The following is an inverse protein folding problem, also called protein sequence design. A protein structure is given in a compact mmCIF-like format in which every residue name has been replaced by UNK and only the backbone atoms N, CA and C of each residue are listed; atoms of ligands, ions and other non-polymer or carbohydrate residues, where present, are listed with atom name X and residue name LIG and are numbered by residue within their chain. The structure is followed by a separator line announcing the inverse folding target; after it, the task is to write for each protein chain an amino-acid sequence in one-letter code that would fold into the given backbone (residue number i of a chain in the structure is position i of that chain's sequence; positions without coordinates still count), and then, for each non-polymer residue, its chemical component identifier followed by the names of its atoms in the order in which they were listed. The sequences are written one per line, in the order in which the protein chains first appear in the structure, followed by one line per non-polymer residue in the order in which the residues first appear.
data_IF_155472195778
#
_entry.id   IF_155472195778
#
_cell.length_a   1.000
_cell.length_b   1.000
_cell.length_c   1.000
_cell.angle_alpha   90.00
_cell.angle_beta   90.00
_cell.angle_gamma   90.00
#
_symmetry.space_group_name_H-M   'P 1'
#
loop_
_entity.id
_entity.type
_entity.pdbx_description
1 polymer ?
#
# COMPACT_ATOMS: atom_id res chain seq x y z
N UNK A 1 -45.14 70.06 -21.14
CA UNK A 1 -45.68 68.64 -22.01
C UNK A 1 -44.95 69.13 -23.23
N UNK A 2 -44.01 68.52 -23.51
CA UNK A 2 -43.50 66.44 -23.85
C UNK A 2 -42.98 65.63 -23.56
N UNK A 3 -43.26 64.52 -23.13
CA UNK A 3 -42.61 63.39 -23.43
C UNK A 3 -41.85 62.36 -22.43
N UNK A 4 -42.28 61.54 -22.15
CA UNK A 4 -41.83 60.65 -21.24
C UNK A 4 -40.32 59.96 -22.02
N UNK A 5 -39.84 58.91 -21.73
CA UNK A 5 -38.65 58.02 -21.84
C UNK A 5 -38.49 57.11 -20.48
N UNK A 6 -38.86 56.22 -20.37
CA UNK A 6 -38.83 55.31 -18.92
C UNK A 6 -37.57 54.50 -19.79
N UNK A 7 -36.49 54.72 -18.77
CA UNK A 7 -35.48 53.99 -19.08
C UNK A 7 -35.14 52.88 -18.20
N UNK A 8 -36.56 51.47 -18.75
CA UNK A 8 -36.16 50.55 -18.08
C UNK A 8 -34.95 49.73 -17.40
N UNK A 9 -34.74 48.87 -16.26
CA UNK A 9 -33.29 48.93 -16.08
C UNK A 9 -32.26 47.79 -17.09
N UNK A 10 -31.06 48.34 -17.56
CA UNK A 10 -30.40 47.30 -18.67
C UNK A 10 -30.38 45.95 -17.91
N UNK A 11 -30.71 44.71 -17.78
CA UNK A 11 -30.17 43.48 -16.81
C UNK A 11 -28.86 43.40 -18.07
N UNK A 12 -27.80 43.24 -17.38
CA UNK A 12 -26.77 42.87 -17.32
C UNK A 12 -27.19 41.66 -17.44
N UNK A 13 -27.36 40.54 -18.60
CA UNK A 13 -26.72 39.63 -19.02
C UNK A 13 -25.29 38.94 -18.76
N UNK A 14 -25.15 38.53 -17.35
CA UNK A 14 -24.12 38.02 -16.76
C UNK A 14 -24.32 36.60 -17.72
N UNK A 15 -23.31 36.73 -18.92
CA UNK A 15 -23.15 35.83 -19.88
C UNK A 15 -22.77 34.32 -18.73
N UNK A 16 -23.29 33.64 -18.79
CA UNK A 16 -22.83 31.94 -18.33
C UNK A 16 -21.90 31.67 -18.81
N UNK A 17 -21.10 31.67 -18.36
CA UNK A 17 -19.62 31.16 -19.10
C UNK A 17 -20.52 29.68 -19.52
N UNK A 18 -20.17 28.50 -20.17
CA UNK A 18 -20.46 27.31 -20.27
C UNK A 18 -19.59 26.89 -19.67
N UNK A 19 -20.12 25.85 -18.30
CA UNK A 19 -19.58 25.09 -17.21
C UNK A 19 -19.28 23.59 -18.17
N UNK A 20 -18.20 23.81 -18.87
CA UNK A 20 -18.38 22.39 -20.33
C UNK A 20 -17.00 21.85 -20.22
N UNK A 21 -16.40 20.85 -19.53
CA UNK A 21 -15.26 19.99 -19.90
C UNK A 21 -14.06 20.51 -18.56
N UNK A 22 -14.29 19.76 -17.32
CA UNK A 22 -12.85 19.61 -16.56
C UNK A 22 -11.61 19.27 -17.48
N UNK A 23 -11.01 20.48 -17.70
CA UNK A 23 -9.64 20.61 -18.39
C UNK A 23 -8.86 19.34 -18.85
N UNK A 24 -8.18 18.73 -19.36
CA UNK A 24 -7.77 17.36 -19.30
C UNK A 24 -6.73 17.30 -18.25
N UNK A 25 -5.86 18.25 -17.41
CA UNK A 25 -5.15 18.92 -16.96
C UNK A 25 -5.80 18.49 -15.54
N UNK A 26 -6.64 19.62 -15.17
CA UNK A 26 -7.49 19.21 -13.77
C UNK A 26 -8.04 17.85 -13.63
N UNK A 27 -8.42 17.22 -14.61
CA UNK A 27 -8.86 16.03 -14.38
C UNK A 27 -7.65 14.40 -14.20
N UNK A 28 -6.43 14.79 -14.97
CA UNK A 28 -5.31 14.14 -14.87
C UNK A 28 -4.56 14.30 -13.40
N UNK A 29 -4.78 15.48 -12.63
CA UNK A 29 -3.84 16.17 -11.52
C UNK A 29 -4.97 15.01 -10.53
N UNK A 30 -6.50 15.41 -10.78
CA UNK A 30 -7.51 14.58 -9.74
C UNK A 30 -7.28 13.44 -9.50
N UNK A 31 -7.09 12.58 -10.62
CA UNK A 31 -6.66 11.41 -11.21
C UNK A 31 -5.66 10.53 -9.98
N UNK A 32 -4.16 11.27 -10.49
CA UNK A 32 -3.22 11.23 -9.70
C UNK A 32 -3.34 11.19 -8.78
N UNK A 33 -3.53 12.94 -7.81
CA UNK A 33 -3.68 12.28 -6.61
C UNK A 33 -4.60 11.57 -5.85
N UNK A 34 -5.71 10.98 -6.54
CA UNK A 34 -6.62 10.06 -5.77
C UNK A 34 -5.61 8.21 -5.83
N UNK A 35 -4.71 8.50 -6.91
CA UNK A 35 -3.82 7.23 -7.01
C UNK A 35 -2.88 6.97 -6.12
N UNK A 36 -2.27 8.26 -5.48
CA UNK A 36 -1.35 8.64 -4.79
C UNK A 36 -1.78 8.19 -3.21
N UNK A 37 -3.28 8.58 -3.20
CA UNK A 37 -3.98 8.64 -1.81
C UNK A 37 -4.32 6.99 -1.17
N UNK A 38 -5.12 6.61 -2.36
CA UNK A 38 -5.10 5.08 -2.48
C UNK A 38 -3.72 4.11 -2.14
N UNK A 39 -2.52 5.02 -2.99
CA UNK A 39 -1.30 3.84 -2.45
C UNK A 39 -0.86 4.29 -1.03
N UNK A 40 -0.80 4.96 -0.66
CA UNK A 40 -0.74 5.68 0.51
C UNK A 40 -1.63 5.12 2.09
N UNK A 41 -3.34 4.77 1.07
CA UNK A 41 -3.84 4.01 2.20
C UNK A 41 -3.41 2.57 2.57
N UNK A 42 -3.25 1.75 1.04
CA UNK A 42 -2.50 0.79 1.20
C UNK A 42 -1.82 0.26 2.14
N UNK A 43 -0.56 1.53 2.18
CA UNK A 43 0.95 0.90 2.78
C UNK A 43 0.76 1.60 4.64
N UNK A 44 -0.52 2.48 4.54
CA UNK A 44 -0.38 2.36 5.96
C UNK A 44 -1.65 1.04 6.44
N UNK A 45 -2.33 0.78 5.91
CA UNK A 45 -3.30 -0.94 6.16
C UNK A 45 -2.25 -1.71 6.38
N UNK A 46 -1.16 -1.59 5.33
CA UNK A 46 -0.03 -2.91 5.32
C UNK A 46 0.70 -2.77 6.38
N UNK A 47 1.28 -1.75 6.80
CA UNK A 47 1.83 -1.75 8.16
C UNK A 47 1.44 -2.32 9.32
N UNK A 48 -0.12 -1.43 9.52
CA UNK A 48 -0.68 -2.13 10.73
C UNK A 48 -1.01 -3.32 10.61
N UNK A 49 -1.97 -4.47 9.30
CA UNK A 49 -1.76 -5.32 9.35
C UNK A 49 0.08 -6.48 9.82
N UNK A 50 1.26 -5.94 9.11
CA UNK A 50 1.98 -6.60 10.04
C UNK A 50 2.60 -6.20 11.66
N UNK A 51 2.12 -5.10 11.66
CA UNK A 51 2.70 -4.25 13.06
C UNK A 51 1.10 -5.42 14.05
N UNK A 52 0.39 -5.30 13.55
CA UNK A 52 -1.05 -6.63 14.92
C UNK A 52 -0.23 -8.14 14.42
N UNK A 53 0.09 -8.31 12.85
CA UNK A 53 0.31 -10.13 13.19
C UNK A 53 1.51 -10.27 13.94
N UNK A 54 2.33 -9.37 14.09
CA UNK A 54 3.88 -9.55 14.66
C UNK A 54 3.77 -9.19 16.04
N UNK A 55 2.87 -8.48 16.63
CA UNK A 55 2.09 -8.75 17.77
C UNK A 55 1.72 -9.77 18.33
N UNK A 56 0.98 -10.59 17.39
CA UNK A 56 0.08 -11.91 17.91
C UNK A 56 1.19 -12.70 17.93
N UNK A 57 1.73 -13.05 16.87
CA UNK A 57 3.40 -14.22 17.00
C UNK A 57 3.83 -14.19 17.84
N UNK A 58 4.55 -12.62 18.45
CA UNK A 58 5.22 -12.22 19.32
C UNK A 58 6.65 -12.73 19.38
N UNK A 59 7.70 -13.28 20.13
CA UNK A 59 9.06 -13.67 19.78
C UNK A 59 9.34 -15.25 19.22
N UNK A 60 8.32 -15.67 18.84
CA UNK A 60 8.26 -16.46 17.81
C UNK A 60 9.12 -16.34 16.54
N UNK A 61 8.80 -14.90 16.18
CA UNK A 61 9.34 -14.62 14.88
C UNK A 61 10.84 -14.46 15.30
N UNK A 62 11.71 -14.63 14.42
CA UNK A 62 13.28 -13.91 14.79
C UNK A 62 13.34 -12.61 13.80
N UNK A 63 12.58 -12.37 12.69
CA UNK A 63 13.24 -11.43 11.73
C UNK A 63 11.66 -11.79 10.69
N UNK A 64 11.45 -10.62 10.32
CA UNK A 64 10.25 -10.50 9.37
C UNK A 64 11.16 -9.63 8.39
N UNK A 65 10.27 -10.43 6.86
CA UNK A 65 10.17 -9.21 5.96
C UNK A 65 9.35 -8.95 5.26
N UNK A 66 8.67 -7.41 5.22
CA UNK A 66 7.29 -7.23 4.59
C UNK A 66 7.46 -6.20 3.60
N UNK A 67 6.72 -6.89 2.21
CA UNK A 67 6.58 -6.37 0.64
C UNK A 67 5.33 -6.02 0.40
N UNK A 68 4.96 -4.91 -0.21
CA UNK A 68 3.79 -4.62 -0.89
C UNK A 68 3.99 -4.95 -2.34
N UNK A 69 3.28 -5.59 -2.89
CA UNK A 69 3.18 -6.15 -4.07
C UNK A 69 1.78 -5.29 -5.30
N UNK A 70 2.32 -5.39 -6.54
CA UNK A 70 0.91 -4.92 -7.13
C UNK A 70 1.27 -5.98 -7.97
N UNK A 71 -0.35 -6.73 -7.69
CA UNK A 71 -1.08 -7.35 -8.78
C UNK A 71 -1.58 -6.85 -9.89
N UNK A 72 -1.71 -7.68 -11.03
CA UNK A 72 -2.30 -7.55 -12.17
C UNK A 72 -3.77 -7.34 -12.25
N UNK A 73 -4.58 -7.41 -11.08
CA UNK A 73 -5.58 -6.40 -10.84
C UNK A 73 -5.31 -5.55 -9.63
N UNK A 74 -5.60 -4.24 -10.73
CA UNK A 74 -5.19 -3.08 -9.88
C UNK A 74 -6.31 -2.49 -8.80
N UNK A 75 -7.03 -3.81 -8.29
CA UNK A 75 -8.04 -3.44 -7.12
C UNK A 75 -7.52 -4.24 -6.36
N UNK A 76 -6.45 -4.90 -6.01
CA UNK A 76 -5.72 -6.06 -5.54
C UNK A 76 -4.55 -5.71 -5.55
N UNK A 77 -4.27 -5.07 -3.89
CA UNK A 77 -2.73 -4.90 -3.39
C UNK A 77 -2.61 -6.75 -2.61
N UNK A 78 -1.09 -6.89 -3.20
CA UNK A 78 -0.78 -8.07 -2.20
C UNK A 78 0.32 -7.53 -1.01
N UNK A 79 0.20 -8.29 -0.16
CA UNK A 79 1.18 -8.31 1.27
C UNK A 79 1.82 -9.44 0.93
N UNK A 80 3.28 -9.42 0.79
CA UNK A 80 4.07 -10.67 0.68
C UNK A 80 4.89 -10.59 2.33
N UNK A 81 4.39 -11.47 3.05
CA UNK A 81 5.43 -11.73 4.29
C UNK A 81 6.55 -12.62 4.44
N UNK A 82 7.65 -12.08 4.51
CA UNK A 82 8.75 -13.29 4.68
C UNK A 82 8.91 -13.40 6.83
N UNK A 83 8.72 -14.67 7.05
CA UNK A 83 8.93 -14.73 8.55
C UNK A 83 10.75 -15.84 8.83
N UNK A 84 10.85 -15.42 9.77
CA UNK A 84 12.12 -16.35 10.19
C UNK A 84 12.12 -16.54 11.60
N UNK A 85 12.16 -18.27 11.44
CA UNK A 85 11.22 -19.00 13.00
C UNK A 85 12.28 -20.10 13.18
N UNK A 86 12.86 -20.34 14.43
CA UNK A 86 13.23 -21.19 15.10
C UNK A 86 13.11 -22.58 14.52
N UNK A 87 13.35 -23.59 14.03
CA UNK A 87 12.77 -24.52 13.50
C UNK A 87 11.59 -25.48 14.23
N UNK A 88 12.14 -25.73 15.48
CA UNK A 88 11.38 -26.60 16.98
C UNK A 88 10.25 -25.86 17.39
N UNK A 89 9.89 -24.12 17.03
CA UNK A 89 8.87 -23.20 16.78
C UNK A 89 7.66 -23.34 15.75
N UNK A 90 7.71 -23.85 14.92
CA UNK A 90 7.19 -23.92 13.82
C UNK A 90 5.51 -24.42 14.33
N UNK A 91 5.26 -24.85 15.23
CA UNK A 91 3.93 -25.60 15.80
C UNK A 91 3.32 -24.46 16.43
N UNK A 92 4.28 -24.42 17.20
CA UNK A 92 3.85 -22.47 17.86
C UNK A 92 3.56 -21.74 17.04
N UNK A 93 4.08 -21.32 15.76
CA UNK A 93 3.95 -20.43 15.47
C UNK A 93 2.43 -20.73 14.39
N UNK A 94 2.21 -21.76 14.10
CA UNK A 94 0.75 -21.94 13.09
C UNK A 94 -0.57 -21.88 14.32
N UNK A 95 0.13 -22.35 15.41
CA UNK A 95 -1.23 -22.68 16.79
C UNK A 95 -1.35 -20.71 17.05
N UNK A 96 -0.45 -20.05 17.08
CA UNK A 96 -1.08 -18.48 17.14
C UNK A 96 -1.39 -17.61 16.05
N UNK A 97 -0.70 -18.55 15.02
CA UNK A 97 -1.15 -17.98 13.26
C UNK A 97 -2.64 -18.30 12.91
N UNK A 98 -3.03 -19.44 13.39
CA UNK A 98 -4.30 -19.61 12.53
C UNK A 98 -5.93 -18.77 13.28
N UNK A 99 -5.53 -18.58 14.85
CA UNK A 99 -6.90 -18.05 15.68
C UNK A 99 -6.67 -16.56 14.78
N UNK A 100 -5.57 -15.84 14.30
CA UNK A 100 -5.47 -14.54 14.14
C UNK A 100 -5.63 -14.51 12.57
N UNK A 101 -5.36 -15.56 11.74
CA UNK A 101 -5.59 -15.84 10.03
C UNK A 101 -7.40 -16.15 10.31
N UNK A 102 -8.23 -16.57 11.37
CA UNK A 102 -9.32 -16.73 10.79
C UNK A 102 -10.13 -15.81 11.53
N UNK A 103 -9.67 -14.73 12.24
CA UNK A 103 -10.52 -13.51 12.61
C UNK A 103 -10.00 -12.33 11.55
N UNK A 104 -9.28 -12.43 10.54
CA UNK A 104 -8.58 -11.58 9.71
C UNK A 104 -9.86 -11.28 8.36
N UNK A 105 -9.83 -10.37 7.80
CA UNK A 105 -10.83 -10.20 6.79
C UNK A 105 -9.48 -10.48 5.40
N UNK A 106 -8.48 -11.01 5.52
CA UNK A 106 -7.86 -11.69 4.50
C UNK A 106 -7.45 -12.58 4.17
N UNK A 107 -7.43 -13.06 2.74
CA UNK A 107 -7.06 -14.19 2.12
C UNK A 107 -5.61 -14.19 1.81
N UNK A 108 -5.35 -15.27 2.89
CA UNK A 108 -3.66 -15.52 2.84
C UNK A 108 -2.95 -17.04 2.23
N UNK A 109 -2.27 -17.13 2.01
CA UNK A 109 -1.74 -18.30 1.31
C UNK A 109 -0.36 -18.14 1.66
N UNK A 110 -0.43 -19.56 2.47
CA UNK A 110 1.45 -19.78 3.27
C UNK A 110 1.92 -20.92 2.45
N UNK A 111 3.05 -20.40 2.04
CA UNK A 111 4.04 -21.41 1.63
C UNK A 111 5.40 -21.43 2.46
N UNK A 112 5.95 -22.77 2.51
CA UNK A 112 7.00 -23.44 2.61
C UNK A 112 7.21 -24.41 3.53
N UNK A 113 8.32 -24.88 4.12
CA UNK A 113 9.71 -24.13 4.70
C UNK A 113 10.49 -24.29 3.36
N UNK A 114 10.98 -22.86 3.03
CA UNK A 114 11.98 -22.46 1.99
C UNK A 114 13.43 -22.24 2.60
N UNK A 115 14.26 -22.39 1.91
CA UNK A 115 16.07 -22.27 2.03
C UNK A 115 15.51 -20.62 2.75
N UNK A 116 16.70 -20.03 3.42
CA UNK A 116 16.36 -18.48 4.26
C UNK A 116 17.18 -17.88 2.86
N UNK A 117 16.91 -17.76 2.02
CA UNK A 117 17.42 -16.98 1.20
C UNK A 117 17.18 -15.66 0.91
N UNK A 118 15.63 -15.33 1.67
CA UNK A 118 15.44 -13.67 1.97
C UNK A 118 15.97 -13.37 3.03
N UNK A 119 17.05 -13.76 3.56
CA UNK A 119 17.28 -13.35 4.69
C UNK A 119 18.63 -13.29 4.63
N UNK A 120 20.00 -13.73 3.71
CA UNK A 120 20.82 -13.99 3.75
C UNK A 120 21.41 -12.73 2.78
N UNK A 121 22.06 -11.43 3.41
CA UNK A 121 22.33 -10.10 2.91
C UNK A 121 23.74 -10.98 2.21
N UNK A 122 24.35 -10.49 1.16
CA UNK A 122 25.47 -10.01 0.24
C UNK A 122 26.59 -9.88 0.70
N UNK A 123 26.96 -10.48 2.18
CA UNK A 123 27.94 -9.95 3.50
C UNK A 123 29.06 -11.55 3.52
N UNK A 124 29.31 -11.99 2.01
CA UNK A 124 30.16 -12.94 1.86
C UNK A 124 30.86 -12.53 0.47
N UNK A 125 31.20 -11.45 0.54
CA UNK A 125 32.03 -10.41 -0.26
C UNK A 125 33.37 -9.78 1.12
N UNK A 126 33.85 -10.60 1.56
CA UNK A 126 35.00 -10.73 3.04
C UNK A 126 35.74 -11.25 2.58
N UNK A 127 37.13 -10.69 2.21
CA UNK A 127 38.35 -11.29 2.64
C UNK A 127 38.89 -12.39 1.84
N UNK A 128 39.10 -12.67 0.94
CA UNK A 128 40.30 -14.03 0.49
C UNK A 128 41.42 -13.43 0.51
N UNK A 129 41.98 -13.04 1.65
CA UNK A 129 43.26 -13.03 1.66
C UNK A 129 44.04 -13.93 0.87
N UNK A 130 44.58 -12.85 -0.12
CA UNK A 130 45.99 -12.60 -0.28
C UNK A 130 47.10 -13.22 0.62
N UNK A 131 47.34 -14.50 0.16
CA UNK A 131 48.59 -15.73 0.84
C UNK A 131 49.46 -16.07 0.00
N UNK A 132 50.01 -15.20 -0.80
CA UNK A 132 50.92 -16.05 -1.32
C UNK A 132 52.13 -16.07 -0.75
N UNK A 133 52.41 -17.42 -0.21
CA UNK A 133 54.12 -17.36 0.21
C UNK A 133 54.63 -18.60 -0.55
#
# INVERSE_FOLDING_TARGET
LPRQGERAPATARVSAAPAGETSGGRAYLLARKAAMDRRRATEERARAVTAALLDALGEVVREHRAELKATADANVDALSLALLVERGRLRELRDRLLPWLDASDLRVVMTGPWAPSSFVGDDATGDYGDSSR
#
